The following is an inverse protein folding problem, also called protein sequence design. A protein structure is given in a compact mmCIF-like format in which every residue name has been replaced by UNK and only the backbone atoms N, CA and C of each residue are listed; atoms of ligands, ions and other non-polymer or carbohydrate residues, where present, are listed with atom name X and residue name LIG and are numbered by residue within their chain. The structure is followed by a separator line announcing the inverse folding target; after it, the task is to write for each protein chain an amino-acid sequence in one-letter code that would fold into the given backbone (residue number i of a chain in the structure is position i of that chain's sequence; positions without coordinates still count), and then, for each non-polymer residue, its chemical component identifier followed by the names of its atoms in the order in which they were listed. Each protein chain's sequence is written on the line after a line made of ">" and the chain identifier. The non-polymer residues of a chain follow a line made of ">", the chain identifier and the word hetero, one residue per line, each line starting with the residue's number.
data_IF_305452542300
#
_entry.id   IF_305452542300
#
_cell.length_a   1.000
_cell.length_b   1.000
_cell.length_c   1.000
_cell.angle_alpha   90.00
_cell.angle_beta   90.00
_cell.angle_gamma   90.00
#
_symmetry.space_group_name_H-M   'P 1'
#
loop_
_entity.id
_entity.type
_entity.pdbx_description
1 polymer ?
#
# COMPACT_ATOMS: atom_id res chain seq x y z
N UNK A 1 20.46 42.93 -7.66
CA UNK A 1 19.79 42.68 -6.75
C UNK A 1 20.70 41.56 -5.94
N UNK A 2 21.64 42.46 -5.48
CA UNK A 2 22.40 42.09 -4.26
C UNK A 2 22.24 42.13 -2.74
N UNK A 3 22.92 41.66 -1.96
CA UNK A 3 22.67 41.65 -0.53
C UNK A 3 21.44 41.38 0.55
N UNK A 4 21.52 40.53 1.40
CA UNK A 4 22.28 39.86 2.15
C UNK A 4 22.09 40.75 3.42
N UNK A 5 20.84 40.50 4.51
CA UNK A 5 20.84 41.33 5.70
C UNK A 5 20.45 40.26 6.76
N UNK A 6 21.83 40.36 7.09
CA UNK A 6 22.72 40.51 8.59
C UNK A 6 21.65 41.46 9.92
N UNK A 7 21.11 40.14 10.70
CA UNK A 7 21.42 40.77 12.31
C UNK A 7 21.60 39.39 13.17
N UNK A 8 22.92 39.46 13.67
CA UNK A 8 22.92 39.07 15.16
C UNK A 8 23.02 39.50 15.91
N UNK A 9 22.09 39.17 17.16
CA UNK A 9 21.61 39.76 18.30
C UNK A 9 22.87 38.91 19.26
N UNK A 10 23.39 38.97 20.05
CA UNK A 10 24.16 38.17 20.59
C UNK A 10 23.94 37.94 22.40
N UNK A 11 23.86 36.67 22.87
CA UNK A 11 24.46 36.62 24.41
C UNK A 11 24.91 35.36 24.23
N UNK A 12 26.45 35.82 25.00
CA UNK A 12 27.20 34.68 25.49
C UNK A 12 26.36 34.90 27.03
N UNK A 13 26.81 32.82 27.76
CA UNK A 13 26.88 32.70 29.10
C UNK A 13 26.71 31.82 29.06
N UNK A 14 28.54 31.03 29.27
CA UNK A 14 28.06 29.31 29.36
C UNK A 14 27.02 29.41 30.85
N UNK A 15 27.00 27.81 30.68
CA UNK A 15 26.64 27.34 31.94
C UNK A 15 26.06 25.71 31.85
N UNK A 16 27.07 24.59 32.40
CA UNK A 16 26.61 23.18 32.50
C UNK A 16 25.33 21.68 31.69
N UNK A 17 26.82 20.80 31.48
CA UNK A 17 26.23 19.61 31.89
C UNK A 17 25.03 18.87 32.20
N UNK A 18 24.20 18.33 30.98
CA UNK A 18 24.01 17.23 31.38
C UNK A 18 23.33 16.88 30.17
N UNK A 19 23.48 15.05 29.47
CA UNK A 19 23.45 14.54 28.82
C UNK A 19 21.96 14.07 28.90
N UNK A 20 21.10 14.27 28.22
CA UNK A 20 19.68 13.68 27.72
C UNK A 20 19.47 14.12 26.57
N UNK A 21 18.91 13.13 25.27
CA UNK A 21 18.65 13.08 24.05
C UNK A 21 17.22 13.16 24.46
N UNK A 22 17.30 14.35 24.63
CA UNK A 22 15.73 14.74 24.05
C UNK A 22 15.26 14.66 22.61
N UNK A 23 15.06 13.63 21.84
CA UNK A 23 14.71 13.47 20.75
C UNK A 23 13.25 13.73 20.67
N UNK A 24 12.48 14.86 21.24
CA UNK A 24 11.46 14.82 21.11
C UNK A 24 11.17 15.52 19.33
N UNK A 25 11.16 14.30 18.48
CA UNK A 25 10.63 13.91 17.24
C UNK A 25 9.16 13.56 17.52
N UNK A 26 8.49 14.50 16.81
CA UNK A 26 6.96 13.68 16.96
C UNK A 26 6.83 12.37 15.65
N UNK A 27 6.61 11.24 16.32
CA UNK A 27 6.29 9.87 15.30
C UNK A 27 4.91 10.44 14.91
N UNK A 28 4.59 11.37 13.87
CA UNK A 28 3.50 11.70 13.60
C UNK A 28 2.65 10.90 13.37
N UNK A 29 1.58 10.61 14.02
CA UNK A 29 0.38 9.55 13.67
C UNK A 29 -0.50 9.88 12.63
N UNK A 30 0.03 8.55 11.46
CA UNK A 30 -0.97 8.53 10.38
C UNK A 30 -0.95 7.45 9.71
N UNK A 31 -1.58 6.48 10.34
CA UNK A 31 -1.94 5.42 9.31
C UNK A 31 -3.90 5.21 9.64
N UNK A 32 -4.23 5.98 9.20
CA UNK A 32 -5.10 6.05 8.82
C UNK A 32 -5.11 5.54 7.32
N UNK A 33 -5.87 4.03 7.09
CA UNK A 33 -6.01 3.41 6.07
C UNK A 33 -6.90 4.41 5.03
N UNK A 34 -6.45 5.11 4.26
CA UNK A 34 -7.50 5.44 3.57
C UNK A 34 -7.90 4.31 2.52
N UNK A 35 -8.39 3.91 2.53
CA UNK A 35 -9.02 2.71 1.59
C UNK A 35 -8.61 3.36 0.38
N UNK A 36 -7.96 3.00 -0.79
CA UNK A 36 -8.22 3.70 -2.35
C UNK A 36 -8.67 3.74 -3.25
N UNK A 37 -9.18 4.34 -4.18
CA UNK A 37 -10.04 4.14 -4.74
C UNK A 37 -9.69 2.92 -5.35
N UNK A 38 -8.47 2.60 -5.95
CA UNK A 38 -7.98 1.72 -6.89
C UNK A 38 -8.16 0.50 -6.17
N UNK A 39 -8.36 0.32 -4.80
CA UNK A 39 -8.91 -1.46 -3.98
C UNK A 39 -10.17 -1.70 -4.27
N UNK A 40 -11.10 0.00 -4.20
CA UNK A 40 -12.57 -1.03 -4.74
C UNK A 40 -12.66 -1.06 -5.90
N UNK A 41 -12.07 -0.61 -6.71
CA UNK A 41 -12.03 -0.82 -8.11
C UNK A 41 -11.60 -2.25 -8.88
N UNK A 42 -10.81 -2.76 -8.41
CA UNK A 42 -10.45 -4.31 -8.28
C UNK A 42 -10.47 -5.32 -7.67
N UNK A 43 -11.38 -4.60 -6.48
CA UNK A 43 -12.29 -5.23 -5.59
C UNK A 43 -13.51 -5.89 -6.62
N UNK A 44 -14.32 -5.00 -6.97
CA UNK A 44 -15.51 -4.85 -7.84
C UNK A 44 -15.19 -6.04 -9.35
N UNK A 45 -14.19 -5.38 -9.57
CA UNK A 45 -13.99 -6.55 -10.90
C UNK A 45 -13.63 -7.68 -10.79
N UNK A 46 -12.76 -8.07 -9.72
CA UNK A 46 -12.58 -9.74 -9.00
C UNK A 46 -14.23 -10.42 -9.03
N UNK A 47 -14.95 -9.63 -7.82
CA UNK A 47 -16.15 -10.28 -7.74
C UNK A 47 -16.76 -10.63 -8.88
N UNK A 48 -16.48 -9.43 -9.91
CA UNK A 48 -17.63 -9.97 -11.23
C UNK A 48 -17.44 -10.88 -11.94
N UNK A 49 -15.68 -11.07 -11.94
CA UNK A 49 -15.23 -12.13 -12.47
C UNK A 49 -15.15 -13.34 -11.62
N UNK A 50 -14.97 -13.83 -10.53
CA UNK A 50 -15.14 -14.63 -10.02
C UNK A 50 -16.06 -14.67 -8.75
N UNK A 51 -17.26 -15.25 -9.59
CA UNK A 51 -18.45 -15.44 -8.76
C UNK A 51 -18.90 -16.62 -7.55
N UNK A 52 -17.90 -17.26 -8.05
CA UNK A 52 -17.33 -18.66 -6.81
C UNK A 52 -16.27 -18.50 -5.54
N UNK A 53 -15.81 -17.09 -5.94
CA UNK A 53 -14.80 -16.43 -4.69
C UNK A 53 -15.37 -16.31 -3.21
N UNK A 54 -14.92 -17.54 -2.25
CA UNK A 54 -14.93 -17.62 -0.89
C UNK A 54 -14.85 -16.32 0.02
N UNK A 55 -13.61 -16.19 -0.68
CA UNK A 55 -12.66 -14.88 0.33
C UNK A 55 -11.88 -13.98 -0.84
N UNK A 56 -12.24 -12.65 -0.82
CA UNK A 56 -11.76 -11.77 -1.59
C UNK A 56 -11.18 -10.76 -0.97
N UNK A 57 -9.51 -10.36 -0.86
CA UNK A 57 -9.30 -9.02 -0.08
C UNK A 57 -8.27 -8.21 -0.94
N UNK A 58 -8.36 -7.08 -1.09
CA UNK A 58 -7.18 -6.29 -1.32
C UNK A 58 -6.69 -5.38 -0.60
N UNK A 59 -5.50 -5.34 -0.39
CA UNK A 59 -4.67 -4.12 0.08
C UNK A 59 -3.80 -3.81 -0.50
N UNK A 60 -3.74 -2.12 -0.32
CA UNK A 60 -2.46 -1.31 -0.59
C UNK A 60 -1.53 -1.53 0.09
N UNK A 61 -0.35 -1.69 -0.39
CA UNK A 61 1.00 -1.55 0.16
C UNK A 61 2.11 -0.62 -0.35
N UNK A 62 1.47 0.61 -0.73
CA UNK A 62 1.92 2.09 -1.71
C UNK A 62 2.09 2.76 -0.77
N UNK A 63 1.00 2.28 0.79
CA UNK A 63 0.93 3.46 1.96
C UNK A 63 0.05 4.85 1.19
N UNK A 64 -0.90 4.37 0.18
CA UNK A 64 -1.82 5.68 0.19
C UNK A 64 -2.03 6.09 -1.22
N UNK A 65 -0.79 6.02 -2.10
CA UNK A 65 -0.34 6.03 -3.31
C UNK A 65 -1.59 5.59 -4.18
N UNK A 66 -1.51 4.17 -3.99
CA UNK A 66 -2.21 3.15 -4.99
C UNK A 66 -1.10 3.18 -6.23
N UNK A 67 0.20 2.98 -5.54
CA UNK A 67 1.39 2.43 -6.59
C UNK A 67 1.09 0.80 -6.68
N UNK A 68 0.66 0.08 -5.89
CA UNK A 68 1.11 -1.30 -5.81
C UNK A 68 0.04 -1.83 -4.60
N UNK A 69 -0.31 -2.73 -5.28
CA UNK A 69 -1.49 -4.07 -4.28
C UNK A 69 -1.33 -5.22 -4.06
N UNK A 70 -1.63 -6.04 -3.15
CA UNK A 70 -1.72 -7.24 -2.84
C UNK A 70 -3.12 -7.62 -2.57
N UNK A 71 -3.41 -9.05 -3.56
CA UNK A 71 -4.68 -9.78 -3.68
C UNK A 71 -4.84 -10.91 -2.97
N UNK A 72 -5.39 -11.31 -2.13
CA UNK A 72 -5.82 -12.21 -2.05
C UNK A 72 -7.08 -13.03 -2.31
N UNK A 73 -7.33 -14.15 -2.70
CA UNK A 73 -8.43 -14.69 -4.01
C UNK A 73 -8.18 -16.05 -3.26
N UNK A 74 -9.66 -16.72 -2.73
CA UNK A 74 -9.69 -17.78 -2.42
C UNK A 74 -11.03 -18.17 -3.40
N UNK A 75 -11.01 -18.99 -4.29
CA UNK A 75 -11.90 -19.56 -5.10
C UNK A 75 -11.92 -20.99 -5.59
N UNK A 76 -13.04 -21.58 -5.34
CA UNK A 76 -12.83 -23.16 -6.00
C UNK A 76 -12.63 -22.83 -7.46
N UNK A 77 -12.78 -22.12 -7.84
CA UNK A 77 -11.98 -22.02 -9.64
C UNK A 77 -11.43 -22.41 -9.76
N UNK A 78 -10.31 -22.48 -8.83
CA UNK A 78 -8.82 -22.93 -8.72
C UNK A 78 -8.03 -23.76 -8.70
N UNK A 79 -9.70 -24.74 -8.73
CA UNK A 79 -9.16 -26.83 -8.27
C UNK A 79 -9.08 -26.81 -9.93
N UNK A 80 -8.19 -27.87 -9.79
CA UNK A 80 -7.50 -28.69 -10.84
C UNK A 80 -6.32 -27.84 -11.82
N UNK A 81 -6.25 -26.00 -11.71
CA UNK A 81 -5.54 -25.22 -11.90
C UNK A 81 -4.09 -25.23 -11.39
N UNK A 82 -3.01 -25.28 -12.34
CA UNK A 82 -1.56 -24.72 -11.52
C UNK A 82 -1.47 -23.37 -11.51
N UNK A 83 -0.78 -22.90 -10.54
CA UNK A 83 -0.41 -21.72 -10.01
C UNK A 83 -0.33 -21.13 -10.63
N UNK A 84 0.47 -21.11 -11.51
CA UNK A 84 0.93 -20.02 -12.73
C UNK A 84 -0.71 -19.97 -13.72
N UNK A 85 -1.17 -20.47 -13.80
CA UNK A 85 -2.80 -20.78 -14.58
C UNK A 85 -3.66 -19.69 -13.67
N UNK A 86 -3.86 -19.79 -12.41
CA UNK A 86 -4.45 -19.27 -11.52
C UNK A 86 -4.11 -17.61 -11.19
N UNK A 87 -2.70 -17.78 -11.02
CA UNK A 87 -2.62 -16.00 -11.52
C UNK A 87 -2.64 -15.93 -12.74
N UNK A 88 -2.40 -16.17 -14.05
CA UNK A 88 -2.72 -15.68 -15.33
C UNK A 88 -4.10 -15.51 -15.69
N UNK A 89 -5.24 -15.73 -14.85
CA UNK A 89 -6.32 -16.22 -14.54
C UNK A 89 -6.63 -14.56 -14.41
N UNK A 90 -6.32 -14.20 -13.18
CA UNK A 90 -6.26 -12.96 -12.28
C UNK A 90 -5.84 -11.85 -13.10
N UNK A 91 -4.80 -11.89 -13.67
CA UNK A 91 -4.25 -10.87 -14.42
C UNK A 91 -5.11 -10.48 -15.86
N UNK A 92 -5.72 -11.99 -16.61
CA UNK A 92 -6.62 -11.52 -17.13
C UNK A 92 -7.59 -10.38 -16.86
N UNK A 93 -8.40 -10.81 -15.76
CA UNK A 93 -9.19 -10.35 -15.22
C UNK A 93 -9.12 -8.85 -15.01
N UNK A 94 -7.71 -8.55 -15.04
CA UNK A 94 -7.36 -7.24 -14.29
C UNK A 94 -6.57 -6.31 -15.23
N UNK A 95 -6.43 -6.78 -16.33
CA UNK A 95 -5.54 -5.89 -17.48
C UNK A 95 -5.93 -4.93 -18.00
N UNK A 96 -7.52 -4.59 -17.52
CA UNK A 96 -7.84 -2.79 -17.60
C UNK A 96 -7.53 -2.33 -16.80
N UNK A 97 -7.78 -2.46 -15.58
CA UNK A 97 -7.63 -1.54 -14.22
C UNK A 97 -5.63 -1.69 -13.84
N UNK A 98 -5.07 -2.18 -14.34
CA UNK A 98 -3.41 -2.10 -14.23
C UNK A 98 -3.15 -1.45 -15.19
N UNK A 99 -3.36 -0.85 -15.57
CA UNK A 99 -2.46 -0.42 -16.91
C UNK A 99 -1.95 1.24 -16.46
N UNK A 100 -2.15 1.27 -15.49
CA UNK A 100 -1.50 2.64 -14.62
C UNK A 100 -0.95 2.30 -13.04
N UNK A 101 -0.46 0.71 -12.97
CA UNK A 101 -0.36 0.40 -11.87
C UNK A 101 0.97 -0.19 -11.92
N UNK A 102 2.35 0.05 -11.02
CA UNK A 102 3.22 -0.14 -11.06
C UNK A 102 3.77 -1.31 -10.63
N UNK A 103 2.57 -2.46 -10.00
CA UNK A 103 2.64 -3.55 -9.54
C UNK A 103 2.10 -4.42 -8.89
N UNK A 104 1.71 -5.48 -8.53
CA UNK A 104 0.45 -6.54 -8.00
C UNK A 104 1.56 -7.75 -7.55
N UNK A 105 0.84 -8.04 -6.10
CA UNK A 105 1.27 -9.07 -5.61
C UNK A 105 -0.21 -10.25 -5.57
N UNK A 106 -0.51 -11.36 -5.95
CA UNK A 106 -1.47 -12.16 -6.05
C UNK A 106 -1.41 -13.23 -5.54
N UNK A 107 -2.14 -13.93 -4.10
CA UNK A 107 -2.01 -15.07 -3.17
C UNK A 107 -3.51 -15.61 -4.28
N UNK A 108 -3.40 -16.81 -4.59
CA UNK A 108 -4.64 -17.72 -5.18
C UNK A 108 -4.44 -18.90 -3.90
N UNK A 109 -5.46 -18.87 -3.66
CA UNK A 109 -6.05 -20.14 -2.35
C UNK A 109 -7.11 -20.84 -3.01
N UNK A 110 -7.18 -22.45 -2.95
CA UNK A 110 -8.41 -23.01 -3.02
C UNK A 110 -8.81 -23.30 -1.43
N UNK A 111 -10.05 -22.93 -1.35
CA UNK A 111 -11.20 -23.29 -0.12
C UNK A 111 -10.72 -24.71 0.41
N UNK A 112 -10.00 -25.25 1.13
CA UNK A 112 -9.83 -26.34 1.64
C UNK A 112 -11.37 -26.69 2.81
N UNK A 113 -12.42 -27.72 2.64
CA UNK A 113 -13.08 -27.94 3.60
C UNK A 113 -12.43 -28.80 4.29
#
# INVERSE_FOLDING_TARGET
>A
MLACKRICCGAVISALRSNRVAGSGQVLQRCLSTQTDGEVRIAEVLREKFPLASKLKVVDISGGCGAMYEIHLESSEFEGKRTVQQHQLVNQALKNEIRGMHGLRIFTDIPKQ
#
